data_IF_426792086571
#
_entry.id   IF_426792086571
#
_cell.length_a   1.000
_cell.length_b   1.000
_cell.length_c   1.000
_cell.angle_alpha   90.00
_cell.angle_beta   90.00
_cell.angle_gamma   90.00
#
_symmetry.space_group_name_H-M   'P 1'
#
loop_
_entity.id
_entity.type
_entity.pdbx_description
1 polymer ?
#
# COMPACT_ATOMS: atom_id res chain seq x y z
N UNK A 1 -5.29 4.41 -12.91
CA UNK A 1 -4.33 3.44 -11.96
C UNK A 1 -4.51 3.93 -10.52
N UNK A 2 -4.23 2.69 -9.98
CA UNK A 2 -4.23 2.86 -8.17
C UNK A 2 -2.62 2.59 -8.04
N UNK A 3 -2.44 3.58 -6.65
CA UNK A 3 -0.90 3.18 -6.28
C UNK A 3 -1.38 2.76 -4.69
N UNK A 4 -0.18 1.70 -4.55
CA UNK A 4 0.32 1.14 -2.95
C UNK A 4 1.07 1.81 -2.68
N UNK A 5 0.28 2.18 -1.13
CA UNK A 5 1.17 3.26 -0.23
C UNK A 5 1.48 2.65 0.90
N UNK A 6 2.56 2.91 1.44
CA UNK A 6 3.11 2.10 2.80
C UNK A 6 3.43 3.67 3.64
N UNK A 7 2.61 3.77 4.98
CA UNK A 7 2.59 4.93 5.92
C UNK A 7 3.22 3.90 7.08
N UNK A 8 4.42 4.77 7.48
CA UNK A 8 5.48 4.52 8.84
C UNK A 8 4.27 5.20 9.63
N UNK A 9 3.78 4.65 11.13
CA UNK A 9 2.95 4.90 12.17
C UNK A 9 3.83 5.58 12.64
N UNK A 10 4.60 5.48 13.19
CA UNK A 10 5.30 6.73 14.18
C UNK A 10 5.52 7.77 13.74
N UNK A 11 5.95 8.15 12.53
CA UNK A 11 6.41 9.69 11.81
C UNK A 11 5.52 9.91 10.50
N UNK A 12 4.98 9.00 10.67
CA UNK A 12 3.61 9.36 9.66
C UNK A 12 4.20 9.62 8.12
N UNK A 13 5.64 9.49 7.99
CA UNK A 13 5.97 9.14 6.62
C UNK A 13 5.14 8.24 5.58
N UNK A 14 5.09 8.51 4.40
CA UNK A 14 4.56 7.53 3.47
C UNK A 14 5.24 7.54 2.03
N UNK A 15 4.94 6.31 1.41
CA UNK A 15 5.70 6.13 0.01
C UNK A 15 4.91 5.38 -0.94
N UNK A 16 4.96 5.72 -1.93
CA UNK A 16 4.32 4.51 -3.08
C UNK A 16 5.55 3.47 -3.11
N UNK A 17 4.78 2.23 -2.81
CA UNK A 17 5.79 1.28 -3.01
C UNK A 17 5.30 0.13 -4.41
N UNK A 18 4.08 0.55 -4.71
CA UNK A 18 3.91 -0.57 -6.15
C UNK A 18 2.67 0.30 -7.00
N UNK A 19 1.97 -0.17 -8.02
CA UNK A 19 1.15 0.56 -8.49
C UNK A 19 0.16 -0.76 -9.07
N UNK A 20 -0.95 -0.76 -9.84
CA UNK A 20 -1.89 -1.83 -10.21
C UNK A 20 -2.89 -1.02 -11.48
N UNK A 21 -3.62 -1.22 -12.34
CA UNK A 21 -4.37 -0.87 -13.62
C UNK A 21 -5.46 -1.10 -12.68
N UNK A 22 -6.07 -2.13 -12.15
CA UNK A 22 -7.34 -2.29 -11.68
C UNK A 22 -7.67 -2.52 -10.24
N UNK A 23 -8.53 -2.11 -9.81
CA UNK A 23 -8.99 -1.83 -8.21
C UNK A 23 -8.69 -3.60 -7.51
N UNK A 24 -9.10 -4.08 -8.41
CA UNK A 24 -8.74 -6.03 -7.89
C UNK A 24 -7.18 -6.52 -7.94
N UNK A 25 -6.42 -5.63 -8.50
CA UNK A 25 -4.86 -6.19 -8.66
C UNK A 25 -4.55 -5.34 -7.33
N UNK A 26 -4.86 -3.48 -6.97
CA UNK A 26 -4.40 -3.34 -5.40
C UNK A 26 -5.08 -3.72 -4.92
N UNK A 27 -6.09 -4.38 -4.63
CA UNK A 27 -6.28 -5.08 -3.13
C UNK A 27 -5.31 -6.21 -3.40
N UNK A 28 -5.42 -7.12 -4.32
CA UNK A 28 -3.85 -8.26 -4.43
C UNK A 28 -3.11 -7.91 -3.68
N UNK A 29 -2.37 -6.69 -4.55
CA UNK A 29 -1.18 -6.39 -3.90
C UNK A 29 -1.37 -5.49 -2.24
N UNK A 30 -1.97 -4.87 -1.75
CA UNK A 30 -2.18 -4.24 -0.48
C UNK A 30 -2.06 -5.81 0.50
N UNK A 31 -3.26 -7.04 -0.08
CA UNK A 31 -2.77 -8.28 0.99
C UNK A 31 -1.54 -8.92 1.38
N UNK A 32 -0.65 -9.03 -0.13
CA UNK A 32 0.49 -8.93 -0.24
C UNK A 32 1.02 -8.62 0.55
N UNK A 33 1.59 -6.87 0.14
CA UNK A 33 2.17 -5.98 1.13
C UNK A 33 1.75 -6.02 2.74
N UNK A 34 0.74 -6.04 2.96
CA UNK A 34 0.48 -6.55 4.64
C UNK A 34 1.33 -7.81 4.66
N UNK A 35 1.21 -8.34 4.24
CA UNK A 35 1.87 -9.44 5.31
C UNK A 35 3.11 -9.46 5.07
N UNK A 36 3.90 -8.58 4.32
CA UNK A 36 5.19 -8.75 3.78
C UNK A 36 6.09 -7.46 4.87
N UNK A 37 4.94 -6.53 5.20
CA UNK A 37 5.58 -5.26 6.18
C UNK A 37 5.25 -5.88 7.77
N UNK A 38 5.97 -5.05 8.45
CA UNK A 38 5.45 -5.05 9.74
C UNK A 38 4.51 -4.61 10.21
N UNK A 39 3.51 -4.48 11.85
CA UNK A 39 2.69 -4.08 12.17
C UNK A 39 3.13 -2.52 12.72
N UNK A 40 4.41 -1.84 11.94
CA UNK A 40 4.52 -0.64 12.44
C UNK A 40 4.27 -0.10 11.00
N UNK A 41 3.62 -0.57 10.05
CA UNK A 41 3.45 -0.12 8.50
C UNK A 41 1.80 -0.29 8.64
N UNK A 42 1.28 0.72 7.61
CA UNK A 42 -0.24 0.50 6.99
C UNK A 42 -0.20 0.44 5.83
N UNK A 43 -1.04 -0.13 5.19
CA UNK A 43 -1.21 -0.26 3.48
C UNK A 43 -1.82 0.14 2.66
N UNK A 44 -1.99 0.86 2.14
CA UNK A 44 -3.10 1.84 1.25
C UNK A 44 -2.93 1.73 -0.13
N UNK A 45 -4.53 1.78 -0.91
CA UNK A 45 -4.52 1.82 -1.92
C UNK A 45 -5.34 3.06 -1.91
N UNK A 46 -4.94 4.41 -3.28
CA UNK A 46 -5.13 4.95 -3.55
C UNK A 46 -5.43 5.23 -4.92
N UNK A 47 -6.52 5.70 -5.29
CA UNK A 47 -6.61 6.19 -6.78
C UNK A 47 -6.50 7.57 -7.20
N UNK A 48 -5.98 7.29 -8.39
CA UNK A 48 -4.98 8.82 -9.45
C UNK A 48 -6.02 8.83 -10.79
#
# INVERSE_FOLDING_TARGET
>A
MFKIVSRYVYTDIFEVIDSADCYQEALRLKHEYELAFMSAYTIEVVEE
#
